data_IF_290460920536
#
_entry.id   IF_290460920536
#
_cell.length_a   1.000
_cell.length_b   1.000
_cell.length_c   1.000
_cell.angle_alpha   90.00
_cell.angle_beta   90.00
_cell.angle_gamma   90.00
#
_symmetry.space_group_name_H-M   'P 1'
#
loop_
_entity.id
_entity.type
_entity.pdbx_description
1 polymer ?
#
# COMPACT_ATOMS: atom_id res chain seq x y z
N UNK A 1 -8.90 14.16 -22.75
CA UNK A 1 -8.50 12.88 -21.57
C UNK A 1 -7.35 13.97 -19.98
N UNK A 2 -8.01 14.43 -18.99
CA UNK A 2 -7.60 15.05 -17.89
C UNK A 2 -6.62 13.97 -17.97
N UNK A 3 -5.29 14.88 -17.24
CA UNK A 3 -3.70 13.72 -17.09
C UNK A 3 -4.53 12.89 -16.23
N UNK A 4 -4.63 13.39 -15.23
CA UNK A 4 -5.41 12.37 -13.77
C UNK A 4 -6.15 11.07 -14.18
N UNK A 5 -7.04 11.47 -15.37
CA UNK A 5 -7.87 10.63 -16.07
C UNK A 5 -7.06 9.59 -16.67
N UNK A 6 -6.29 9.65 -17.25
CA UNK A 6 -4.87 8.67 -18.19
C UNK A 6 -3.90 7.88 -16.71
N UNK A 7 -4.46 8.37 -15.94
CA UNK A 7 -3.04 7.68 -14.86
C UNK A 7 -4.15 6.88 -14.33
N UNK A 8 -5.19 7.00 -14.14
CA UNK A 8 -6.45 5.98 -12.95
C UNK A 8 -6.76 5.25 -14.30
N UNK A 9 -7.18 5.36 -15.37
CA UNK A 9 -6.70 3.96 -15.99
C UNK A 9 -5.77 3.28 -16.48
N UNK A 10 -4.67 3.81 -16.43
CA UNK A 10 -3.39 3.19 -16.73
C UNK A 10 -3.50 2.43 -14.66
N UNK A 11 -3.43 3.24 -13.91
CA UNK A 11 -3.58 2.36 -12.58
C UNK A 11 -4.89 1.53 -11.97
N UNK A 12 -5.75 1.09 -12.87
CA UNK A 12 -6.62 0.09 -12.86
C UNK A 12 -6.09 -0.82 -13.71
N UNK A 13 -5.69 -0.60 -14.51
CA UNK A 13 -5.00 -2.13 -15.30
C UNK A 13 -4.29 -2.74 -14.69
N UNK A 14 -3.27 -2.43 -13.29
CA UNK A 14 -2.53 -3.27 -12.44
C UNK A 14 -3.25 -3.29 -11.16
N UNK A 15 -4.72 -3.14 -10.65
CA UNK A 15 -5.03 -2.80 -9.63
C UNK A 15 -4.99 -4.05 -9.08
N UNK A 16 -6.02 -5.11 -9.87
CA UNK A 16 -6.13 -6.47 -9.44
C UNK A 16 -4.92 -7.33 -9.20
N UNK A 17 -3.63 -7.28 -10.03
CA UNK A 17 -2.34 -7.25 -9.76
C UNK A 17 -1.46 -6.87 -8.53
N UNK A 18 -1.67 -5.29 -8.84
CA UNK A 18 -1.78 -5.10 -7.19
C UNK A 18 -1.99 -5.55 -5.93
N UNK A 19 -3.35 -5.85 -5.91
CA UNK A 19 -3.94 -6.51 -4.74
C UNK A 19 -3.32 -7.51 -4.73
N UNK A 20 -3.31 -8.56 -5.27
CA UNK A 20 -3.08 -9.93 -5.39
C UNK A 20 -1.56 -10.06 -4.52
N UNK A 21 -0.45 -8.64 -4.58
CA UNK A 21 0.85 -8.51 -4.57
C UNK A 21 0.46 -8.42 -2.45
N UNK A 22 -0.17 -7.38 -2.52
CA UNK A 22 -0.46 -6.78 -1.43
C UNK A 22 -1.30 -7.61 -0.56
N UNK A 23 -2.24 -8.34 -1.17
CA UNK A 23 -2.29 -9.49 -0.39
C UNK A 23 -1.55 -10.41 0.23
N UNK A 24 -0.87 -11.32 -0.39
CA UNK A 24 0.22 -12.21 0.00
C UNK A 24 1.47 -11.93 0.87
N UNK A 25 1.25 -10.55 0.64
CA UNK A 25 2.77 -9.84 1.86
C UNK A 25 1.76 -9.71 3.40
N UNK A 26 0.50 -9.32 3.42
CA UNK A 26 -0.09 -8.58 4.26
C UNK A 26 -0.92 -9.56 5.04
N UNK A 27 -1.71 -10.59 4.41
CA UNK A 27 -2.47 -11.63 4.84
C UNK A 27 -4.25 -11.06 5.02
N UNK A 28 -4.43 -9.56 4.94
CA UNK A 28 -5.47 -9.37 4.69
C UNK A 28 -5.98 -8.91 3.42
N UNK A 29 -7.25 -8.80 3.20
CA UNK A 29 -7.87 -8.31 2.18
C UNK A 29 -8.08 -6.50 2.44
N UNK A 30 -8.47 -5.77 3.46
CA UNK A 30 -8.36 -4.80 4.06
C UNK A 30 -7.17 -3.84 4.16
N UNK A 31 -6.24 -4.71 4.28
CA UNK A 31 -4.76 -3.62 4.73
C UNK A 31 -4.33 -4.28 3.32
N UNK A 32 -4.49 -5.11 2.42
CA UNK A 32 -4.17 -5.00 0.62
C UNK A 32 -5.32 -3.72 0.06
N UNK A 33 -6.24 -3.63 0.43
CA UNK A 33 -6.43 -2.63 -0.48
C UNK A 33 -6.45 -1.02 0.37
N UNK A 34 -6.16 -0.84 1.06
CA UNK A 34 -5.44 -0.04 1.97
C UNK A 34 -4.00 0.61 1.25
N UNK A 35 -2.90 -0.57 0.95
CA UNK A 35 -1.46 -0.53 0.76
C UNK A 35 -1.54 0.13 -0.85
N UNK A 36 -2.58 -0.56 -1.77
CA UNK A 36 -2.98 -0.43 -2.50
C UNK A 36 -3.62 1.54 -2.68
N UNK A 37 -4.45 1.65 -2.20
CA UNK A 37 -4.89 3.00 -2.26
C UNK A 37 -3.91 4.17 -1.69
N UNK A 38 -2.59 3.72 -0.84
CA UNK A 38 -1.47 4.34 -0.44
C UNK A 38 -0.58 4.50 -1.91
N UNK A 39 -0.67 3.40 -2.49
CA UNK A 39 0.12 3.44 -3.49
C UNK A 39 -0.44 4.21 -4.64
N UNK A 40 -1.60 4.26 -4.80
CA UNK A 40 -2.94 5.17 -5.51
C UNK A 40 -2.26 6.56 -5.50
N UNK A 41 -2.69 7.04 -3.82
CA UNK A 41 -1.96 8.34 -3.56
C UNK A 41 -0.53 9.00 -4.20
N UNK A 42 0.26 7.86 -3.98
CA UNK A 42 1.60 8.59 -4.20
C UNK A 42 1.89 8.70 -5.63
N UNK A 43 1.14 7.79 -6.39
CA UNK A 43 1.18 8.01 -7.98
C UNK A 43 0.21 9.37 -8.48
N UNK A 44 -0.31 9.73 -8.04
CA UNK A 44 -1.44 10.99 -7.97
C UNK A 44 0.07 11.97 -7.62
N UNK A 45 0.52 12.20 -6.75
CA UNK A 45 1.58 12.87 -6.14
C UNK A 45 2.96 13.68 -7.02
N UNK A 46 2.93 12.44 -7.95
CA UNK A 46 4.49 11.98 -8.51
C UNK A 46 4.40 12.86 -10.33
N UNK A 47 5.24 13.19 -10.85
CA UNK A 47 5.23 13.61 -12.16
C UNK A 47 4.99 12.05 -12.92
N UNK A 48 4.29 11.54 -12.74
CA UNK A 48 3.99 10.34 -13.41
C UNK A 48 3.79 9.79 -14.87
N UNK A 49 4.09 11.29 -15.92
CA UNK A 49 4.43 11.37 -16.84
C UNK A 49 5.42 10.82 -17.61
N UNK A 50 5.95 10.62 -16.92
CA UNK A 50 7.46 10.02 -17.28
C UNK A 50 7.84 8.64 -16.85
N UNK A 51 6.90 7.57 -16.26
CA UNK A 51 6.93 7.38 -15.60
C UNK A 51 7.45 5.46 -16.83
N UNK A 52 8.38 5.13 -17.39
CA UNK A 52 8.45 4.22 -18.42
C UNK A 52 7.66 2.90 -18.35
N UNK A 53 8.56 2.19 -17.13
CA UNK A 53 7.45 1.34 -16.32
C UNK A 53 6.61 1.25 -15.28
N UNK A 54 5.17 1.65 -15.38
CA UNK A 54 4.38 1.87 -14.64
C UNK A 54 3.89 0.72 -13.85
N UNK A 55 4.18 -0.65 -14.38
CA UNK A 55 3.54 -1.24 -13.73
C UNK A 55 4.60 -2.05 -12.48
N UNK A 56 6.15 -2.08 -13.02
CA UNK A 56 7.27 -2.12 -12.00
C UNK A 56 7.59 -1.17 -10.84
N UNK A 57 7.08 0.28 -11.26
CA UNK A 57 6.99 1.04 -10.11
C UNK A 57 6.36 1.27 -9.17
N UNK A 58 4.89 0.94 -10.15
CA UNK A 58 3.69 0.31 -8.47
C UNK A 58 3.91 -0.62 -7.71
N UNK A 59 4.27 -1.57 -8.59
CA UNK A 59 5.05 -3.52 -7.31
C UNK A 59 5.75 -3.09 -6.43
N UNK A 60 6.75 -1.85 -6.82
CA UNK A 60 7.57 -1.28 -6.09
C UNK A 60 7.05 -0.26 -4.86
N UNK A 61 6.58 0.30 -5.54
CA UNK A 61 5.78 0.97 -4.18
C UNK A 61 4.85 0.26 -3.27
N UNK A 62 3.70 -0.29 -3.56
CA UNK A 62 3.03 -1.44 -3.02
C UNK A 62 3.85 -2.11 -2.19
N UNK A 63 5.18 -2.40 -2.40
CA UNK A 63 5.50 -3.71 -1.48
C UNK A 63 6.52 -3.04 -0.58
N UNK A 64 6.71 -1.24 -0.59
CA UNK A 64 7.14 -0.49 0.18
C UNK A 64 6.36 -0.25 1.19
N UNK A 65 4.94 0.43 1.19
CA UNK A 65 3.68 0.04 1.98
C UNK A 65 3.52 -0.99 2.62
N UNK A 66 3.55 -2.13 1.96
CA UNK A 66 2.93 -3.29 2.56
C UNK A 66 4.77 -3.74 3.92
N UNK A 67 5.66 -3.23 3.59
CA UNK A 67 6.79 -3.64 4.85
C UNK A 67 6.74 -3.03 5.74
N UNK A 68 6.23 -1.65 5.66
CA UNK A 68 5.97 -0.31 6.22
C UNK A 68 4.64 -0.70 7.78
N UNK A 69 4.07 -0.98 6.86
CA UNK A 69 2.60 -1.44 7.79
C UNK A 69 3.14 -2.73 8.91
N UNK A 70 3.77 -3.61 7.95
CA UNK A 70 4.39 -4.45 8.81
C UNK A 70 5.19 -4.30 10.08
N UNK A 71 5.85 -2.91 9.52
CA UNK A 71 6.82 -2.78 10.44
C UNK A 71 6.20 -2.05 11.67
N UNK A 72 5.49 -1.25 11.25
CA UNK A 72 4.44 -0.51 12.40
C UNK A 72 3.50 -1.88 13.38
N UNK A 73 3.01 -2.79 12.63
CA UNK A 73 2.50 -4.18 13.28
C UNK A 73 3.30 -4.44 14.66
N UNK A 74 4.53 -4.62 14.20
CA UNK A 74 5.83 -5.06 15.28
C UNK A 74 6.03 -4.27 16.43
N UNK A 75 6.08 -2.70 16.22
CA UNK A 75 6.48 -1.98 16.80
C UNK A 75 5.37 -1.51 17.84
N UNK A 76 3.80 -1.53 17.41
CA UNK A 76 2.91 -1.93 17.97
C UNK A 76 2.58 -3.29 18.68
N UNK A 77 3.61 -3.55 18.91
CA UNK A 77 3.40 -4.91 20.54
C UNK A 77 3.43 -3.95 21.18
N UNK A 78 2.55 -3.57 21.80
CA UNK A 78 1.93 -3.01 23.91
C UNK A 78 2.76 -4.37 24.44
N UNK A 79 3.57 -3.78 25.27
CA UNK A 79 3.92 -5.20 26.14
C UNK A 79 2.19 -5.08 27.13
N UNK A 80 1.49 -6.08 27.21
CA UNK A 80 0.62 -6.38 28.09
C UNK A 80 0.22 -4.96 29.35
N UNK A 81 -0.38 -3.97 29.23
CA UNK A 81 -0.35 -3.72 30.74
C UNK A 81 -0.26 -4.73 31.41
N UNK A 82 0.60 -5.16 32.49
CA UNK A 82 0.32 -5.84 33.82
C UNK A 82 -0.77 -5.21 34.88
N UNK A 83 -1.88 -5.61 34.95
CA UNK A 83 -2.81 -4.98 35.36
C UNK A 83 -2.70 -5.29 36.70
N UNK A 84 -1.54 -4.09 37.45
CA UNK A 84 -1.49 -3.85 38.91
C UNK A 84 -2.61 -3.79 39.90
N UNK A 85 -3.58 -4.67 39.46
CA UNK A 85 -4.35 -4.90 40.76
C UNK A 85 -3.50 -4.25 41.90
N UNK A 86 -4.16 -3.09 42.76
CA UNK A 86 -3.94 -2.67 44.20
C UNK A 86 -4.56 -3.58 44.86
N UNK A 87 -4.01 -4.10 45.80
CA UNK A 87 -4.68 -5.24 46.93
C UNK A 87 -5.90 -4.63 47.82
#
# INVERSE_FOLDING_TARGET
MDEREFLADRFEGHRTHLKAVAYRMLGSLAEADDAVQEAWLRLSRSEAGDIDNLGGWLTTVVGRVCLDMLRSRTSRREDPLEARLPD
#
